data_IF_746148563444
#
_entry.id   IF_746148563444
#
_cell.length_a   1.000
_cell.length_b   1.000
_cell.length_c   1.000
_cell.angle_alpha   90.00
_cell.angle_beta   90.00
_cell.angle_gamma   90.00
#
_symmetry.space_group_name_H-M   'P 1'
#
loop_
_entity.id
_entity.type
_entity.pdbx_description
1 polymer ?
#
# COMPACT_ATOMS: atom_id res chain seq x y z
N UNK A 1 -22.04 -12.50 -10.50
CA UNK A 1 -21.68 -11.47 -9.80
C UNK A 1 -20.24 -11.88 -10.81
N UNK A 2 -19.95 -10.35 -11.03
CA UNK A 2 -18.68 -10.39 -12.34
C UNK A 2 -17.50 -10.53 -10.85
N UNK A 3 -16.44 -11.80 -11.26
CA UNK A 3 -15.13 -11.91 -10.52
C UNK A 3 -14.00 -10.88 -11.60
N UNK A 4 -13.81 -9.55 -10.25
CA UNK A 4 -12.92 -8.72 -11.88
C UNK A 4 -11.22 -8.90 -11.75
N UNK A 5 -11.11 -11.13 -11.02
CA UNK A 5 -9.82 -10.59 -10.73
C UNK A 5 -8.43 -10.86 -11.55
N UNK A 6 -8.27 -10.47 -12.31
CA UNK A 6 -7.09 -10.04 -13.28
C UNK A 6 -6.20 -9.24 -13.00
N UNK A 7 -4.86 -9.69 -13.36
CA UNK A 7 -3.81 -8.70 -13.00
C UNK A 7 -3.76 -7.26 -13.32
N UNK A 8 -4.46 -7.40 -14.34
CA UNK A 8 -4.46 -6.17 -15.08
C UNK A 8 -5.82 -4.92 -14.69
N UNK A 9 -6.50 -5.63 -14.27
CA UNK A 9 -7.44 -4.71 -13.26
C UNK A 9 -7.02 -4.28 -12.20
N UNK A 10 -6.12 -5.51 -11.49
CA UNK A 10 -5.58 -5.04 -10.06
C UNK A 10 -4.65 -3.71 -10.14
N UNK A 11 -3.82 -3.79 -11.09
CA UNK A 11 -2.76 -2.81 -11.89
C UNK A 11 -3.54 -1.64 -12.00
N UNK A 12 -4.47 -1.50 -13.31
CA UNK A 12 -4.86 -0.60 -13.20
C UNK A 12 -5.82 0.56 -12.25
N UNK A 13 -6.32 -0.30 -11.10
CA UNK A 13 -7.28 0.33 -9.90
C UNK A 13 -6.03 1.05 -8.84
N UNK A 14 -4.62 -0.22 -9.06
CA UNK A 14 -3.60 0.55 -8.06
C UNK A 14 -3.11 1.66 -8.75
N UNK A 15 -3.01 2.19 -9.97
CA UNK A 15 -2.61 3.12 -11.01
C UNK A 15 -3.55 4.55 -10.75
N UNK A 16 -4.67 3.64 -10.68
CA UNK A 16 -5.84 4.87 -10.70
C UNK A 16 -5.70 5.48 -9.22
N UNK A 17 -5.85 5.03 -8.60
CA UNK A 17 -5.92 5.13 -6.82
C UNK A 17 -4.25 5.90 -6.68
N UNK A 18 -3.17 5.66 -7.12
CA UNK A 18 -1.66 6.09 -7.09
C UNK A 18 -1.53 5.00 -5.29
N UNK A 19 -1.69 3.85 -5.58
CA UNK A 19 -1.40 2.32 -4.85
C UNK A 19 -0.60 1.61 -5.25
N UNK A 20 0.62 1.53 -4.54
CA UNK A 20 1.22 -0.34 -5.00
C UNK A 20 0.44 -1.48 -5.42
N UNK A 21 1.02 -1.60 -6.46
CA UNK A 21 0.11 -3.16 -6.62
C UNK A 21 1.52 -4.39 -6.34
N UNK A 22 1.28 -5.36 -6.28
CA UNK A 22 1.97 -7.13 -6.41
C UNK A 22 1.25 -7.70 -6.05
N UNK A 23 1.02 -8.78 -6.88
CA UNK A 23 0.61 -10.25 -6.43
C UNK A 23 1.13 -10.65 -5.61
N UNK A 24 0.82 -11.81 -4.74
CA UNK A 24 1.10 -12.69 -3.86
C UNK A 24 0.56 -13.75 -3.62
N UNK A 25 1.53 -14.77 -3.34
CA UNK A 25 0.85 -16.15 -3.17
C UNK A 25 1.47 -17.09 -1.70
N UNK A 26 1.04 -17.25 -0.27
CA UNK A 26 1.05 -17.47 0.47
C UNK A 26 1.40 -19.12 0.37
N UNK A 27 0.37 -19.53 -0.45
CA UNK A 27 -0.02 -20.54 -0.75
C UNK A 27 1.41 -21.47 -1.36
N UNK A 28 1.95 -20.76 -2.47
CA UNK A 28 3.31 -20.94 -3.33
C UNK A 28 4.59 -20.48 -2.29
N UNK A 29 4.18 -19.36 -1.17
CA UNK A 29 5.56 -18.41 -1.02
C UNK A 29 5.74 -17.61 -1.75
N UNK A 30 5.15 -17.13 -2.85
CA UNK A 30 5.38 -16.41 -4.13
C UNK A 30 5.41 -15.14 -3.75
N UNK A 31 6.33 -14.05 -3.71
CA UNK A 31 6.37 -12.72 -3.60
C UNK A 31 5.92 -12.27 -1.96
N UNK A 32 5.85 -13.09 -1.18
CA UNK A 32 5.39 -12.70 0.18
C UNK A 32 5.99 -11.62 0.64
N UNK A 33 7.77 -12.24 1.03
CA UNK A 33 8.36 -11.37 1.22
C UNK A 33 8.79 -9.76 0.87
N UNK A 34 8.55 -9.99 -1.02
CA UNK A 34 8.86 -9.11 -1.34
C UNK A 34 7.82 -8.30 -1.27
N UNK A 35 6.15 -8.28 -0.51
CA UNK A 35 5.45 -7.17 -0.72
C UNK A 35 5.76 -6.86 0.91
N UNK A 36 6.14 -7.11 1.81
CA UNK A 36 6.31 -6.32 3.07
C UNK A 36 7.45 -5.78 2.99
N UNK A 37 8.61 -6.44 2.22
CA UNK A 37 9.80 -5.14 2.04
C UNK A 37 9.30 -4.06 1.56
N UNK A 38 8.91 -3.64 0.31
CA UNK A 38 8.17 -2.75 -0.41
C UNK A 38 7.29 -2.42 0.32
N UNK A 39 6.34 -2.25 0.91
CA UNK A 39 5.89 -2.22 1.69
C UNK A 39 6.45 -0.62 3.16
N UNK A 40 7.33 -1.39 3.64
CA UNK A 40 8.27 -0.79 4.76
C UNK A 40 8.86 0.20 3.96
N UNK A 41 9.81 -0.38 3.14
CA UNK A 41 10.75 0.45 2.53
C UNK A 41 9.60 2.08 2.08
N UNK A 42 8.36 2.11 1.38
CA UNK A 42 7.37 3.40 0.73
C UNK A 42 7.47 3.89 2.18
N UNK A 43 6.48 3.06 3.21
CA UNK A 43 6.46 3.59 4.70
C UNK A 43 7.47 4.86 4.85
N UNK A 44 8.93 4.15 5.30
CA UNK A 44 9.76 4.93 5.85
C UNK A 44 10.28 6.07 4.76
N UNK A 45 10.54 5.67 3.47
CA UNK A 45 10.33 6.79 2.70
C UNK A 45 9.42 8.31 3.05
N UNK A 46 8.19 7.06 2.77
CA UNK A 46 7.09 8.64 3.51
C UNK A 46 7.27 9.49 4.83
N UNK A 47 8.25 8.90 5.74
CA UNK A 47 8.49 9.10 6.83
C UNK A 47 9.44 10.15 6.69
N UNK A 48 10.48 9.80 5.97
CA UNK A 48 12.42 10.26 5.70
C UNK A 48 12.03 12.00 4.94
N UNK A 49 11.16 11.94 3.42
CA UNK A 49 10.60 12.67 2.82
C UNK A 49 9.60 14.15 3.57
N UNK A 50 8.67 13.59 4.85
CA UNK A 50 8.12 13.98 5.45
C UNK A 50 6.64 14.51 4.87
N UNK A 51 6.17 13.99 4.07
CA UNK A 51 5.05 13.49 4.03
C UNK A 51 4.35 12.84 5.05
N UNK A 52 4.79 12.20 5.60
CA UNK A 52 3.89 11.45 6.55
C UNK A 52 4.32 12.13 8.03
N UNK A 53 3.70 12.84 8.50
CA UNK A 53 4.35 13.46 9.83
C UNK A 53 3.37 12.86 11.33
N UNK A 54 3.83 12.26 12.30
CA UNK A 54 3.67 11.69 13.00
C UNK A 54 2.52 12.18 14.35
N UNK A 55 2.37 13.84 14.06
CA UNK A 55 1.78 14.72 14.31
C UNK A 55 -0.01 14.62 13.79
N UNK A 56 0.32 14.11 12.36
CA UNK A 56 -1.07 14.34 11.82
C UNK A 56 -2.41 13.64 12.36
N UNK A 57 -2.18 12.50 13.11
CA UNK A 57 -3.18 11.51 13.27
C UNK A 57 -3.60 12.35 14.75
N UNK A 58 -2.77 12.99 15.78
CA UNK A 58 -3.23 13.69 16.92
C UNK A 58 -4.10 14.93 17.05
N UNK A 59 -3.90 14.92 15.58
CA UNK A 59 -4.23 16.69 15.65
C UNK A 59 -6.09 16.80 15.32
N UNK A 60 -6.45 15.31 14.72
CA UNK A 60 -8.08 14.69 14.25
C UNK A 60 -9.17 14.53 15.65
N UNK A 61 -8.08 14.56 16.36
CA UNK A 61 -8.87 14.11 17.94
C UNK A 61 -9.07 15.30 18.81
N UNK A 62 -8.60 16.13 18.70
CA UNK A 62 -8.49 17.38 19.86
C UNK A 62 -9.05 18.32 18.91
N UNK A 63 -9.45 18.43 17.83
CA UNK A 63 -10.18 19.30 17.08
C UNK A 63 -11.64 19.10 17.56
N UNK A 64 -12.28 19.46 18.63
CA UNK A 64 -13.13 19.78 19.17
C UNK A 64 -14.19 21.43 19.22
#
# INVERSE_FOLDING_TARGET
MHIHSSTQEGQRFASDYGLMFLEASAKQAENVEEAFVNIAAQVLSKVKDGTFRMDDEVRMMYAL
#
